data_IF_045623877899
#
_entry.id   IF_045623877899
#
_cell.length_a   1.000
_cell.length_b   1.000
_cell.length_c   1.000
_cell.angle_alpha   90.00
_cell.angle_beta   90.00
_cell.angle_gamma   90.00
#
_symmetry.space_group_name_H-M   'P 1'
#
loop_
_entity.id
_entity.type
_entity.pdbx_description
1 polymer ?
#
# COMPACT_ATOMS: atom_id res chain seq x y z
N UNK A 1 -23.74 -24.78 12.72
CA UNK A 1 -24.45 -26.00 12.53
C UNK A 1 -23.51 -27.22 11.63
N UNK A 2 -24.35 -28.42 11.32
CA UNK A 2 -22.89 -29.40 10.98
C UNK A 2 -22.89 -29.49 9.67
N UNK A 3 -21.80 -29.62 8.44
CA UNK A 3 -21.77 -29.43 7.09
C UNK A 3 -23.15 -29.63 6.73
N UNK A 4 -23.88 -30.79 7.07
CA UNK A 4 -25.15 -31.17 6.62
C UNK A 4 -26.01 -30.27 6.43
N UNK A 5 -26.57 -29.60 7.60
CA UNK A 5 -27.42 -28.86 7.87
C UNK A 5 -26.99 -27.35 7.27
N UNK A 6 -25.59 -27.47 6.93
CA UNK A 6 -25.58 -26.21 6.45
C UNK A 6 -26.14 -25.62 4.97
N UNK A 7 -25.69 -27.53 4.07
CA UNK A 7 -25.83 -27.73 2.90
C UNK A 7 -27.28 -27.51 2.88
N UNK A 8 -28.11 -28.17 3.55
CA UNK A 8 -29.65 -28.57 4.02
C UNK A 8 -30.11 -27.33 3.44
N UNK A 9 -29.54 -25.87 4.75
CA UNK A 9 -30.06 -24.63 4.56
C UNK A 9 -29.39 -23.95 3.35
N UNK A 10 -28.80 -23.76 2.56
CA UNK A 10 -27.82 -23.31 1.57
C UNK A 10 -28.76 -23.97 0.16
N UNK A 11 -29.03 -25.33 0.05
CA UNK A 11 -30.21 -25.99 -0.92
C UNK A 11 -31.07 -25.38 -0.52
N UNK A 12 -32.01 -24.97 0.64
CA UNK A 12 -33.19 -24.47 0.61
C UNK A 12 -33.36 -22.61 0.13
N UNK A 13 -32.20 -22.14 0.50
CA UNK A 13 -32.10 -20.69 -0.37
C UNK A 13 -31.51 -20.47 -2.00
N UNK A 14 -31.35 -21.88 -2.24
CA UNK A 14 -30.96 -21.70 -3.34
C UNK A 14 -32.29 -22.34 -4.43
N UNK A 15 -33.69 -22.89 -3.87
CA UNK A 15 -34.85 -23.06 -4.51
C UNK A 15 -35.12 -22.05 -5.41
N UNK A 16 -35.14 -21.77 -6.28
CA UNK A 16 -35.21 -20.53 -7.75
C UNK A 16 -34.93 -21.26 -8.72
N UNK A 17 -35.86 -20.94 -9.63
CA UNK A 17 -35.84 -21.73 -11.10
C UNK A 17 -34.07 -20.90 -11.53
N UNK A 18 -33.46 -21.96 -11.43
CA UNK A 18 -31.75 -21.20 -12.31
C UNK A 18 -31.95 -20.33 -13.31
N UNK A 19 -32.59 -21.01 -14.29
CA UNK A 19 -33.00 -20.72 -15.99
C UNK A 19 -33.18 -18.93 -16.15
N UNK A 20 -33.85 -18.67 -15.43
CA UNK A 20 -34.23 -17.07 -15.61
C UNK A 20 -33.25 -15.82 -14.97
N UNK A 21 -33.37 -14.76 -15.97
CA UNK A 21 -32.49 -13.26 -15.08
C UNK A 21 -32.86 -12.43 -14.97
N UNK A 22 -32.73 -12.93 -13.39
CA UNK A 22 -33.34 -12.47 -12.39
C UNK A 22 -32.18 -11.39 -11.07
N UNK A 23 -32.33 -10.06 -11.18
CA UNK A 23 -31.28 -9.23 -10.50
C UNK A 23 -31.44 -9.43 -8.95
N UNK A 24 -30.44 -9.84 -7.76
CA UNK A 24 -30.70 -10.36 -7.20
C UNK A 24 -31.00 -11.79 -6.67
N UNK A 25 -31.20 -12.53 -7.15
CA UNK A 25 -31.36 -14.13 -7.61
C UNK A 25 -30.66 -14.79 -6.34
N UNK A 26 -29.65 -14.73 -5.50
CA UNK A 26 -28.77 -15.07 -4.81
C UNK A 26 -29.06 -14.62 -3.63
N UNK A 27 -29.22 -13.05 -3.27
CA UNK A 27 -29.15 -12.68 -2.56
C UNK A 27 -28.70 -12.99 -0.89
N UNK A 28 -29.75 -13.72 -0.42
CA UNK A 28 -30.51 -14.41 1.25
C UNK A 28 -28.57 -15.67 1.06
N UNK A 29 -28.89 -16.44 0.09
CA UNK A 29 -27.74 -17.43 -0.26
C UNK A 29 -26.03 -16.88 0.01
N UNK A 30 -26.39 -15.77 -0.51
CA UNK A 30 -24.88 -15.08 -1.02
C UNK A 30 -24.93 -14.56 0.58
N UNK A 31 -25.87 -13.96 1.41
CA UNK A 31 -25.90 -13.07 2.66
C UNK A 31 -25.59 -14.49 4.05
N UNK A 32 -26.51 -15.65 3.70
CA UNK A 32 -25.59 -16.69 4.56
C UNK A 32 -24.06 -17.52 4.43
N UNK A 33 -24.04 -18.00 3.16
CA UNK A 33 -22.17 -17.74 2.80
C UNK A 33 -22.02 -17.07 3.38
N UNK A 34 -21.98 -15.73 3.13
CA UNK A 34 -20.99 -14.51 3.70
C UNK A 34 -20.39 -14.28 5.08
N UNK A 35 -22.06 -14.87 6.23
CA UNK A 35 -21.57 -14.64 7.73
C UNK A 35 -20.38 -15.73 7.63
N UNK A 36 -21.16 -17.22 6.74
CA UNK A 36 -20.38 -18.57 7.66
C UNK A 36 -18.91 -18.18 6.95
N UNK A 37 -18.40 -17.73 6.19
CA UNK A 37 -16.93 -17.34 5.39
C UNK A 37 -16.23 -16.68 5.80
N UNK A 38 -16.95 -15.90 7.10
CA UNK A 38 -16.90 -14.08 7.44
C UNK A 38 -16.35 -13.07 6.31
N UNK A 39 -17.08 -13.09 5.10
CA UNK A 39 -16.84 -12.51 4.03
C UNK A 39 -18.12 -10.86 3.88
N UNK A 40 -17.80 -9.90 3.82
CA UNK A 40 -18.84 -8.99 3.06
C UNK A 40 -19.47 -9.51 2.12
N UNK A 41 -20.90 -9.72 1.96
CA UNK A 41 -21.55 -10.61 0.84
C UNK A 41 -21.39 -10.30 -0.83
N UNK A 42 -20.53 -8.41 -0.76
CA UNK A 42 -20.03 -7.74 -1.59
C UNK A 42 -18.85 -8.55 -2.41
N UNK A 43 -17.84 -9.44 -1.63
CA UNK A 43 -17.01 -10.55 -1.77
C UNK A 43 -17.49 -12.02 -2.17
N UNK A 44 -18.47 -12.52 -2.44
CA UNK A 44 -19.36 -13.44 -2.66
C UNK A 44 -19.59 -13.15 -3.77
N UNK A 45 -19.32 -14.32 -5.15
CA UNK A 45 -20.51 -14.26 -6.58
C UNK A 45 -21.14 -15.57 -6.99
N UNK A 46 -22.18 -15.92 -6.75
CA UNK A 46 -22.67 -17.18 -7.07
C UNK A 46 -23.41 -16.98 -8.87
N UNK A 47 -22.91 -18.19 -9.71
CA UNK A 47 -22.97 -18.08 -10.99
C UNK A 47 -23.38 -19.40 -11.22
N UNK A 48 -24.67 -19.64 -12.33
CA UNK A 48 -25.32 -20.89 -12.36
C UNK A 48 -24.41 -21.30 -13.86
N UNK A 49 -23.94 -22.56 -13.89
CA UNK A 49 -23.34 -23.10 -15.06
C UNK A 49 -24.15 -23.68 -15.77
N UNK A 50 -24.61 -23.58 -16.63
CA UNK A 50 -25.20 -24.91 -17.61
C UNK A 50 -24.47 -25.22 -18.58
N UNK A 51 -23.21 -24.62 -19.01
CA UNK A 51 -22.29 -25.55 -20.03
C UNK A 51 -20.83 -25.22 -19.41
N UNK A 52 -20.15 -26.11 -19.49
CA UNK A 52 -18.06 -25.60 -19.14
C UNK A 52 -17.95 -24.42 -19.87
N UNK A 53 -18.49 -23.98 -20.92
CA UNK A 53 -17.98 -22.47 -22.03
C UNK A 53 -18.49 -21.53 -20.93
N UNK A 54 -19.95 -21.62 -20.26
CA UNK A 54 -19.85 -20.22 -19.71
C UNK A 54 -19.28 -19.85 -18.33
N UNK A 55 -18.37 -20.99 -17.57
CA UNK A 55 -17.48 -20.70 -16.25
C UNK A 55 -16.71 -19.43 -16.52
N UNK A 56 -15.87 -19.61 -17.59
CA UNK A 56 -15.11 -18.43 -17.82
C UNK A 56 -15.67 -16.89 -18.44
N UNK A 57 -16.71 -17.03 -18.62
CA UNK A 57 -17.62 -15.58 -19.66
C UNK A 57 -18.02 -15.17 -18.15
N UNK A 58 -19.05 -15.81 -17.42
CA UNK A 58 -19.18 -15.62 -16.38
C UNK A 58 -19.48 -15.06 -15.08
N UNK A 59 -18.10 -15.51 -14.65
CA UNK A 59 -17.11 -15.12 -13.61
C UNK A 59 -15.98 -14.36 -13.83
N UNK A 60 -16.11 -13.75 -15.22
CA UNK A 60 -15.02 -12.26 -15.38
C UNK A 60 -16.02 -11.17 -15.82
N UNK A 61 -16.90 -11.98 -16.45
CA UNK A 61 -17.36 -10.27 -16.94
C UNK A 61 -18.38 -9.76 -16.06
N UNK A 62 -18.76 -9.97 -15.15
CA UNK A 62 -19.78 -9.48 -14.34
C UNK A 62 -18.91 -8.62 -13.17
N UNK A 63 -18.95 -7.20 -12.94
CA UNK A 63 -18.82 -6.44 -12.51
C UNK A 63 -18.50 -6.44 -11.15
N UNK A 64 -20.08 -7.88 -10.11
CA UNK A 64 -19.59 -8.39 -8.89
C UNK A 64 -19.01 -10.07 -9.21
N UNK A 65 -18.56 -10.30 -10.13
CA UNK A 65 -17.79 -11.66 -10.40
C UNK A 65 -16.28 -11.04 -9.65
N UNK A 66 -16.47 -9.61 -10.44
CA UNK A 66 -14.68 -9.33 -10.47
C UNK A 66 -14.11 -8.77 -9.52
N UNK A 67 -15.19 -8.48 -8.25
CA UNK A 67 -15.07 -7.86 -7.15
C UNK A 67 -14.91 -9.30 -6.01
N UNK A 68 -15.37 -10.43 -6.48
CA UNK A 68 -15.53 -11.42 -5.46
C UNK A 68 -13.77 -12.04 -5.78
N UNK A 69 -14.01 -12.51 -3.91
CA UNK A 69 -13.41 -13.62 -3.69
C UNK A 69 -12.81 -14.86 -3.78
N UNK A 70 -14.56 -14.93 -3.72
CA UNK A 70 -14.93 -16.42 -3.65
C UNK A 70 -15.95 -16.58 -4.70
N UNK A 71 -15.95 -17.63 -5.67
CA UNK A 71 -17.05 -17.77 -7.03
C UNK A 71 -17.67 -19.25 -6.83
N UNK A 72 -19.29 -18.99 -6.06
CA UNK A 72 -19.59 -20.27 -5.90
C UNK A 72 -20.31 -20.33 -7.35
N UNK A 73 -19.53 -21.59 -8.00
CA UNK A 73 -20.06 -22.19 -9.24
C UNK A 73 -21.64 -23.38 -8.66
N UNK A 74 -22.66 -23.11 -9.30
CA UNK A 74 -23.63 -23.89 -9.00
C UNK A 74 -23.95 -24.88 -10.51
N UNK A 75 -23.62 -25.88 -10.84
CA UNK A 75 -23.38 -27.02 -11.91
C UNK A 75 -24.81 -27.80 -12.03
N UNK A 76 -25.25 -27.38 -12.93
CA UNK A 76 -26.54 -28.44 -13.50
C UNK A 76 -25.73 -29.81 -13.21
N UNK A 77 -26.44 -30.94 -13.02
CA UNK A 77 -25.98 -32.28 -13.13
C UNK A 77 -25.57 -32.66 -14.51
N UNK A 78 -24.12 -33.60 -14.56
CA UNK A 78 -23.99 -33.25 -15.63
C UNK A 78 -22.38 -34.48 -15.79
N UNK A 79 -22.60 -34.94 -16.72
CA UNK A 79 -21.28 -36.04 -16.79
C UNK A 79 -19.78 -35.77 -17.21
N UNK A 80 -19.74 -34.20 -17.18
CA UNK A 80 -18.27 -33.49 -17.87
C UNK A 80 -17.56 -33.28 -16.58
N UNK A 81 -17.42 -33.90 -15.82
CA UNK A 81 -17.14 -33.47 -14.29
C UNK A 81 -15.41 -33.05 -14.29
N UNK A 82 -14.59 -33.72 -15.21
CA UNK A 82 -13.47 -33.21 -15.68
C UNK A 82 -12.74 -32.40 -16.11
N UNK A 83 -13.90 -31.70 -16.71
CA UNK A 83 -14.02 -30.51 -17.68
C UNK A 83 -14.20 -29.35 -17.22
N UNK A 84 -15.39 -29.60 -16.34
CA UNK A 84 -16.07 -28.50 -15.16
C UNK A 84 -14.52 -28.22 -14.32
N UNK A 85 -13.90 -29.45 -13.89
CA UNK A 85 -12.79 -29.09 -13.30
C UNK A 85 -11.81 -28.55 -13.41
N UNK A 86 -11.22 -28.83 -14.86
CA UNK A 86 -10.01 -28.06 -15.64
C UNK A 86 -10.32 -26.68 -15.63
N UNK A 87 -11.90 -26.15 -15.70
CA UNK A 87 -11.95 -25.13 -16.05
C UNK A 87 -12.27 -24.32 -15.27
N UNK A 88 -12.53 -24.44 -13.72
CA UNK A 88 -12.36 -23.98 -12.71
C UNK A 88 -11.06 -23.70 -12.32
N UNK A 89 -9.90 -24.99 -12.16
CA UNK A 89 -8.93 -24.90 -11.80
C UNK A 89 -8.48 -23.47 -12.71
N UNK A 90 -8.78 -23.99 -14.16
CA UNK A 90 -7.58 -22.41 -14.83
C UNK A 90 -8.45 -21.10 -14.40
N UNK A 91 -9.71 -21.10 -13.99
CA UNK A 91 -10.51 -19.93 -13.29
C UNK A 91 -9.89 -19.35 -12.32
N UNK A 92 -9.27 -20.05 -11.37
CA UNK A 92 -8.76 -20.03 -10.14
C UNK A 92 -7.29 -19.60 -10.23
N UNK A 93 -6.70 -19.98 -11.50
CA UNK A 93 -5.14 -20.12 -11.45
C UNK A 93 -4.79 -18.32 -11.93
N UNK A 94 -6.32 -18.34 -13.25
CA UNK A 94 -6.11 -16.62 -13.57
C UNK A 94 -6.49 -15.65 -13.08
N UNK A 95 -7.63 -15.63 -11.92
CA UNK A 95 -8.33 -14.84 -11.21
C UNK A 95 -7.56 -14.62 -9.56
N UNK A 96 -7.24 -15.84 -9.08
CA UNK A 96 -6.81 -15.66 -7.90
C UNK A 96 -7.49 -15.82 -6.90
N UNK A 97 -8.81 -16.58 -7.20
CA UNK A 97 -10.31 -16.47 -6.61
C UNK A 97 -10.17 -18.02 -6.43
N UNK A 98 -11.10 -18.03 -4.66
CA UNK A 98 -11.31 -19.54 -4.36
C UNK A 98 -13.05 -19.60 -5.14
N UNK A 99 -12.63 -20.79 -5.91
CA UNK A 99 -13.95 -21.34 -6.64
C UNK A 99 -14.43 -22.42 -5.52
N UNK A 100 -15.79 -22.29 -5.39
CA UNK A 100 -16.45 -23.68 -4.99
C UNK A 100 -17.30 -24.36 -5.89
N UNK A 101 -17.89 -25.42 -6.27
CA UNK A 101 -17.89 -26.06 -7.37
C UNK A 101 -18.99 -26.88 -6.37
N UNK A 102 -20.50 -26.47 -6.50
CA UNK A 102 -21.90 -26.95 -6.35
C UNK A 102 -22.33 -27.64 -7.31
N UNK A 103 -22.80 -29.05 -7.41
CA UNK A 103 -23.28 -29.88 -8.55
C UNK A 103 -25.00 -29.99 -7.54
N UNK A 104 -25.90 -30.36 -8.42
CA UNK A 104 -27.45 -31.12 -8.36
C UNK A 104 -27.27 -32.45 -7.72
N UNK A 105 -28.19 -33.21 -7.11
CA UNK A 105 -27.85 -34.19 -6.24
C UNK A 105 -28.00 -34.82 -7.55
N UNK A 106 -29.74 -34.56 -8.16
CA UNK A 106 -29.89 -35.39 -9.25
C UNK A 106 -31.14 -34.44 -10.19
N UNK A 107 -31.25 -34.76 -11.46
CA UNK A 107 -31.50 -33.36 -12.21
C UNK A 107 -32.88 -32.79 -11.45
N UNK A 108 -34.16 -33.85 -10.95
CA UNK A 108 -35.18 -33.22 -10.35
C UNK A 108 -35.19 -32.86 -9.34
N UNK A 109 -33.80 -32.75 -8.41
CA UNK A 109 -33.60 -32.31 -6.93
C UNK A 109 -32.84 -31.04 -7.03
N UNK A 110 -33.33 -30.05 -6.37
CA UNK A 110 -33.16 -28.39 -5.87
C UNK A 110 -32.01 -28.71 -4.64
N UNK A 111 -31.79 -30.17 -4.45
CA UNK A 111 -30.37 -30.10 -3.06
C UNK A 111 -29.07 -30.13 -3.71
N UNK A 112 -27.65 -29.66 -3.29
CA UNK A 112 -26.97 -28.96 -4.03
C UNK A 112 -25.90 -29.66 -2.83
N UNK A 113 -24.91 -30.71 -3.70
CA UNK A 113 -23.14 -31.04 -2.85
C UNK A 113 -22.26 -30.43 -3.30
N UNK A 114 -20.88 -30.32 -2.46
CA UNK A 114 -20.15 -30.16 -3.01
C UNK A 114 -19.31 -31.19 -3.87
N UNK A 115 -19.25 -30.61 -4.98
CA UNK A 115 -18.38 -31.60 -5.98
C UNK A 115 -16.86 -31.47 -5.83
N UNK A 116 -16.52 -30.04 -5.34
CA UNK A 116 -15.06 -29.61 -5.06
C UNK A 116 -14.52 -28.52 -5.32
N UNK A 117 -13.42 -28.07 -5.21
CA UNK A 117 -12.82 -26.45 -5.64
C UNK A 117 -12.03 -26.39 -5.67
N UNK A 118 -11.07 -25.24 -5.77
CA UNK A 118 -9.54 -24.57 -6.48
C UNK A 118 -9.45 -23.64 -5.28
N UNK A 119 -8.14 -23.11 -4.79
CA UNK A 119 -7.72 -21.68 -4.58
C UNK A 119 -6.16 -21.67 -4.85
N UNK A 120 -5.55 -20.64 -4.89
CA UNK A 120 -3.80 -20.49 -4.70
C UNK A 120 -3.34 -20.22 -4.07
N UNK A 121 -2.39 -21.81 -3.95
CA UNK A 121 -1.96 -22.55 -3.19
C UNK A 121 -0.66 -21.14 -2.48
N UNK A 122 -0.23 -20.29 -3.14
CA UNK A 122 0.80 -19.45 -2.96
C UNK A 122 0.04 -17.79 -1.72
N UNK A 123 -1.37 -18.10 -1.82
CA UNK A 123 -2.45 -17.01 -1.18
C UNK A 123 -3.03 -17.47 0.02
N UNK A 124 -2.05 -17.30 1.45
CA UNK A 124 -2.50 -18.07 2.55
C UNK A 124 -4.10 -17.61 2.91
N UNK A 125 -4.48 -16.19 2.29
CA UNK A 125 -6.05 -15.79 2.47
C UNK A 125 -6.85 -16.64 1.73
N UNK A 126 -6.69 -17.31 0.43
CA UNK A 126 -7.51 -18.35 -0.77
C UNK A 126 -7.06 -19.86 0.09
N UNK A 127 -6.20 -20.19 1.01
CA UNK A 127 -5.89 -21.28 1.70
C UNK A 127 -6.86 -21.26 2.71
N UNK A 128 -6.95 -20.23 3.51
CA UNK A 128 -7.87 -20.12 5.07
C UNK A 128 -9.29 -20.35 4.17
N UNK A 129 -9.70 -19.42 3.44
CA UNK A 129 -11.09 -19.50 2.92
C UNK A 129 -11.19 -20.63 2.46
N UNK A 130 -10.41 -21.76 1.87
CA UNK A 130 -10.62 -22.93 1.56
C UNK A 130 -10.92 -23.97 2.41
N UNK A 131 -10.15 -23.88 3.36
CA UNK A 131 -10.02 -24.66 4.64
C UNK A 131 -11.62 -24.20 5.29
N UNK A 132 -11.72 -23.30 5.72
CA UNK A 132 -13.02 -22.39 5.95
C UNK A 132 -14.27 -23.25 5.07
N UNK A 133 -13.79 -23.26 3.85
CA UNK A 133 -15.33 -23.99 2.91
C UNK A 133 -15.26 -25.63 3.37
N UNK A 134 -14.55 -25.96 3.57
CA UNK A 134 -14.34 -27.47 4.03
C UNK A 134 -14.83 -27.75 4.97
N UNK A 135 -14.56 -26.99 6.11
CA UNK A 135 -15.69 -26.96 7.45
C UNK A 135 -16.25 -26.92 7.62
N UNK A 136 -17.04 -25.52 6.59
CA UNK A 136 -18.58 -25.63 6.69
C UNK A 136 -19.26 -26.11 6.09
N UNK A 137 -18.66 -26.43 4.84
CA UNK A 137 -19.58 -27.45 3.96
C UNK A 137 -18.88 -28.84 3.55
N UNK A 138 -18.16 -29.19 4.48
CA UNK A 138 -18.21 -30.70 4.18
C UNK A 138 -17.61 -31.01 2.68
N UNK A 139 -17.30 -31.94 2.24
CA UNK A 139 -16.77 -32.85 1.08
C UNK A 139 -15.42 -32.86 0.73
N UNK A 140 -14.64 -33.31 -0.10
CA UNK A 140 -13.32 -32.80 -0.47
C UNK A 140 -12.29 -31.93 0.10
N UNK A 141 -10.85 -31.79 0.29
CA UNK A 141 -10.52 -30.68 0.28
C UNK A 141 -10.51 -30.03 -0.92
N UNK A 142 -10.42 -28.82 -0.91
CA UNK A 142 -10.37 -27.81 -2.33
C UNK A 142 -8.84 -28.17 -2.85
N UNK A 143 -8.47 -28.07 -4.11
CA UNK A 143 -7.16 -28.28 -4.81
C UNK A 143 -6.71 -27.15 -4.70
N UNK A 144 -4.89 -26.82 -3.87
CA UNK A 144 -4.54 -25.66 -3.96
C UNK A 144 -3.75 -26.22 -5.26
N UNK A 145 -3.52 -24.68 -6.09
CA UNK A 145 -3.11 -24.42 -7.51
C UNK A 145 -1.54 -23.58 -7.23
N UNK A 146 -0.38 -24.54 -6.96
CA UNK A 146 0.52 -23.96 -7.12
C UNK A 146 0.61 -22.65 -8.78
N UNK A 147 1.13 -21.65 -8.50
CA UNK A 147 1.21 -20.64 -9.60
C UNK A 147 2.57 -20.38 -9.41
N UNK A 148 3.29 -20.17 -10.18
CA UNK A 148 4.87 -19.89 -10.82
C UNK A 148 4.52 -17.65 -10.77
N UNK A 149 5.51 -17.46 -10.16
CA UNK A 149 5.31 -15.89 -10.05
C UNK A 149 5.34 -15.29 -11.44
N UNK A 150 6.25 -15.92 -12.16
CA UNK A 150 6.23 -15.81 -13.82
C UNK A 150 4.66 -15.74 -14.64
N UNK A 151 3.64 -16.63 -13.99
CA UNK A 151 2.63 -17.18 -14.67
C UNK A 151 1.28 -16.21 -14.14
N UNK A 152 1.55 -16.02 -12.44
CA UNK A 152 1.12 -14.70 -12.06
C UNK A 152 0.99 -13.23 -12.91
N UNK A 153 2.20 -13.24 -12.82
CA UNK A 153 2.82 -12.00 -13.61
C UNK A 153 1.62 -11.92 -15.31
N UNK A 154 2.14 -13.00 -15.85
CA UNK A 154 1.25 -13.56 -17.03
C UNK A 154 -0.23 -13.07 -17.13
N UNK A 155 -0.67 -13.88 -16.19
CA UNK A 155 -2.35 -14.28 -15.89
C UNK A 155 -2.41 -12.39 -15.31
N UNK A 156 -1.92 -11.48 -15.18
CA UNK A 156 -2.49 -10.21 -14.71
C UNK A 156 -2.76 -9.22 -15.84
N UNK A 157 -1.26 -9.61 -16.87
CA UNK A 157 -1.00 -8.78 -17.84
C UNK A 157 -2.17 -9.26 -19.10
N UNK A 158 -2.26 -10.39 -19.09
CA UNK A 158 -3.54 -11.18 -19.91
C UNK A 158 -5.03 -10.69 -19.19
N UNK A 159 -4.80 -10.29 -17.85
CA UNK A 159 -6.91 -10.00 -17.44
C UNK A 159 -6.41 -8.65 -18.04
N UNK A 160 -5.43 -7.29 -17.73
CA UNK A 160 -5.43 -6.18 -18.65
C UNK A 160 -5.95 -5.84 -19.88
N UNK A 161 -5.13 -6.59 -20.74
CA UNK A 161 -5.54 -7.16 -22.00
C UNK A 161 -6.65 -7.09 -22.64
N UNK A 162 -7.35 -8.14 -21.91
CA UNK A 162 -9.00 -8.32 -22.21
C UNK A 162 -10.03 -7.25 -21.55
N UNK A 163 -9.65 -6.32 -20.42
CA UNK A 163 -10.21 -4.84 -20.48
C UNK A 163 -9.94 -3.67 -21.48
N UNK A 164 -9.04 -4.58 -22.78
CA UNK A 164 -9.08 -3.21 -23.65
C UNK A 164 -7.43 -2.31 -23.97
N UNK A 165 -6.96 -2.97 -22.31
CA UNK A 165 -5.65 -2.68 -21.95
C UNK A 165 -4.38 -3.13 -22.16
N UNK A 166 -3.94 -3.10 -23.34
CA UNK A 166 -2.31 -3.79 -24.17
C UNK A 166 -1.54 -3.56 -22.68
N UNK A 167 -0.57 -4.04 -22.64
CA UNK A 167 0.46 -4.17 -21.85
C UNK A 167 1.53 -2.77 -21.56
N UNK A 168 1.34 -2.18 -23.13
CA UNK A 168 1.81 -0.87 -23.41
C UNK A 168 1.07 0.18 -22.70
N UNK A 169 -0.51 0.18 -23.25
CA UNK A 169 -1.20 0.90 -22.43
C UNK A 169 -1.21 0.80 -21.11
N UNK A 170 -1.72 -0.54 -20.61
CA UNK A 170 -1.26 -0.65 -18.96
C UNK A 170 0.09 0.26 -18.51
N UNK A 171 0.74 0.25 -18.92
CA UNK A 171 1.93 0.79 -18.30
C UNK A 171 1.63 2.05 -18.79
N UNK A 172 0.82 2.99 -20.11
CA UNK A 172 0.67 4.41 -20.18
C UNK A 172 -0.27 4.77 -19.19
N UNK A 173 -1.48 4.16 -18.90
CA UNK A 173 -2.22 4.58 -18.26
C UNK A 173 -2.19 4.71 -16.67
N UNK A 174 -1.37 3.42 -16.42
CA UNK A 174 -0.30 3.66 -14.78
C UNK A 174 0.34 4.89 -15.15
N UNK A 175 0.73 5.39 -15.66
CA UNK A 175 1.76 5.94 -16.37
C UNK A 175 0.82 7.61 -16.19
N UNK A 176 0.06 7.59 -16.57
CA UNK A 176 -0.67 8.74 -16.61
C UNK A 176 -1.87 8.72 -15.81
N UNK A 177 -2.50 7.70 -14.43
CA UNK A 177 -3.51 8.23 -13.47
C UNK A 177 -2.38 8.23 -12.25
N UNK A 178 -2.81 9.37 -11.31
CA UNK A 178 -2.06 9.49 -10.29
C UNK A 178 -2.73 8.95 -9.16
N UNK A 179 -4.08 7.91 -9.53
CA UNK A 179 -4.63 7.44 -8.17
C UNK A 179 -3.90 6.32 -8.04
N UNK A 180 -2.77 5.98 -7.39
CA UNK A 180 -2.43 4.89 -6.59
C UNK A 180 -2.94 3.92 -5.46
N UNK A 181 -3.83 4.67 -5.08
CA UNK A 181 -4.62 3.82 -4.07
C UNK A 181 -5.51 2.77 -5.04
N UNK A 182 -6.13 3.39 -5.95
CA UNK A 182 -6.98 2.67 -7.08
C UNK A 182 -6.08 1.27 -7.75
N UNK A 183 -5.04 1.23 -7.65
CA UNK A 183 -4.26 0.19 -8.09
C UNK A 183 -3.81 -0.41 -6.96
N UNK A 184 -3.38 -0.54 -5.96
CA UNK A 184 -3.39 -1.16 -4.97
C UNK A 184 -4.90 -1.80 -4.53
N UNK A 185 -5.64 -1.19 -4.30
CA UNK A 185 -7.01 -1.71 -4.00
C UNK A 185 -7.35 -2.60 -4.79
N UNK A 186 -7.42 -2.07 -6.06
CA UNK A 186 -7.87 -3.65 -7.15
C UNK A 186 -6.94 -4.65 -7.10
N UNK A 187 -5.64 -4.36 -6.82
CA UNK A 187 -4.42 -5.69 -6.73
C UNK A 187 -4.87 -6.34 -5.46
N UNK A 188 -4.92 -5.56 -4.65
CA UNK A 188 -5.23 -6.12 -2.98
C UNK A 188 -6.19 -7.48 -3.36
N UNK A 189 -7.57 -6.37 -4.18
CA UNK A 189 -8.54 -7.32 -4.39
C UNK A 189 -8.52 -8.85 -5.14
N UNK A 190 -7.25 -8.78 -5.64
CA UNK A 190 -7.30 -9.74 -6.69
C UNK A 190 -6.15 -10.76 -6.63
N UNK A 191 -5.32 -10.66 -5.75
CA UNK A 191 -4.53 -11.96 -5.00
C UNK A 191 -3.26 -11.16 -3.74
N UNK A 192 -2.62 -11.73 -3.40
CA UNK A 192 -1.57 -11.27 -2.41
C UNK A 192 -0.82 -11.24 -3.51
N UNK A 193 -0.53 -11.74 -4.78
CA UNK A 193 0.51 -11.93 -5.62
C UNK A 193 0.43 -10.28 -6.60
N UNK A 194 -0.63 -10.12 -6.87
CA UNK A 194 -1.03 -8.63 -7.61
C UNK A 194 -0.64 -7.93 -6.49
N UNK A 195 -0.97 -7.89 -5.08
CA UNK A 195 -0.98 -6.71 -4.49
C UNK A 195 0.46 -6.69 -4.26
N UNK A 196 2.03 -7.83 -3.58
CA UNK A 196 3.53 -7.81 -4.48
C UNK A 196 3.47 -7.00 -5.49
N UNK A 197 2.64 -7.66 -6.50
CA UNK A 197 3.05 -6.73 -7.70
C UNK A 197 2.93 -5.05 -8.06
N UNK A 198 2.14 -4.75 -7.34
CA UNK A 198 1.63 -3.33 -7.46
C UNK A 198 2.45 -2.05 -6.78
N UNK A 199 2.61 -2.87 -5.04
CA UNK A 199 4.29 -2.16 -4.06
C UNK A 199 5.04 -2.30 -4.86
N UNK A 200 5.95 -3.47 -5.31
CA UNK A 200 6.95 -2.92 -6.41
C UNK A 200 6.73 -1.97 -7.32
N UNK A 201 5.61 -1.88 -8.55
CA UNK A 201 5.37 -1.24 -9.11
C UNK A 201 5.29 0.74 -8.44
N UNK A 202 4.86 0.73 -7.77
CA UNK A 202 4.79 1.83 -6.76
C UNK A 202 5.85 1.91 -6.03
N UNK A 203 6.98 1.16 -5.75
CA UNK A 203 8.39 1.99 -4.97
C UNK A 203 9.22 2.17 -6.50
N UNK A 204 9.35 1.30 -7.58
CA UNK A 204 9.47 1.53 -9.05
C UNK A 204 9.31 3.36 -9.33
N UNK A 205 8.05 3.32 -9.44
CA UNK A 205 7.56 4.95 -9.86
C UNK A 205 8.12 5.37 -8.40
N UNK A 206 8.24 5.59 -7.52
CA UNK A 206 8.17 6.69 -6.57
C UNK A 206 9.68 6.80 -6.34
N UNK A 207 11.07 5.46 -7.00
CA UNK A 207 12.40 5.78 -7.29
C UNK A 207 12.90 6.30 -8.84
N UNK A 208 12.26 6.42 -9.73
CA UNK A 208 11.99 6.86 -10.60
C UNK A 208 12.27 8.77 -10.57
N UNK A 209 10.90 9.30 -9.84
CA UNK A 209 10.58 10.34 -9.46
C UNK A 209 12.14 11.07 -8.42
N UNK A 210 12.55 9.99 -7.47
CA UNK A 210 13.39 10.70 -6.94
C UNK A 210 14.21 10.76 -7.82
N UNK A 211 15.00 10.13 -8.57
CA UNK A 211 15.75 10.03 -9.21
C UNK A 211 15.89 11.25 -10.17
N UNK A 212 15.20 12.05 -11.37
CA UNK A 212 14.28 12.73 -12.20
C UNK A 212 14.49 14.05 -11.28
N UNK A 213 13.85 14.32 -9.40
CA UNK A 213 14.21 15.16 -8.69
C UNK A 213 15.51 15.56 -8.62
N UNK A 214 16.31 14.47 -8.15
CA UNK A 214 17.95 14.56 -7.74
C UNK A 214 18.30 15.47 -9.39
N UNK A 215 18.24 15.08 -10.32
CA UNK A 215 18.40 15.66 -11.53
C UNK A 215 18.15 17.46 -11.78
N UNK A 216 17.08 17.17 -11.54
CA UNK A 216 16.82 18.81 -11.17
C UNK A 216 17.33 19.62 -10.36
N UNK A 217 17.51 19.03 -9.15
CA UNK A 217 18.29 19.63 -8.10
C UNK A 217 19.59 20.19 -8.23
N UNK A 218 20.52 19.31 -9.28
CA UNK A 218 21.49 19.77 -9.85
C UNK A 218 21.84 20.36 -11.08
N UNK A 219 20.37 20.84 -11.64
CA UNK A 219 20.86 22.20 -12.46
C UNK A 219 20.25 23.68 -12.24
N UNK A 220 21.27 24.11 -11.89
CA UNK A 220 21.31 25.81 -11.86
C UNK A 220 19.95 26.75 -12.59
N UNK A 221 19.35 25.98 -13.84
CA UNK A 221 18.19 26.33 -14.78
C UNK A 221 17.28 26.22 -13.91
N UNK A 222 16.84 25.10 -13.51
CA UNK A 222 15.56 24.40 -12.49
C UNK A 222 15.14 25.80 -11.67
N UNK A 223 13.90 25.85 -11.76
CA UNK A 223 13.04 26.93 -11.07
C UNK A 223 12.31 26.23 -10.00
N UNK A 224 11.88 27.39 -8.83
CA UNK A 224 11.10 26.61 -7.75
C UNK A 224 9.86 26.14 -8.31
N UNK A 225 8.81 26.52 -9.32
CA UNK A 225 7.80 26.69 -9.83
C UNK A 225 7.88 25.25 -10.48
N UNK A 226 9.18 25.16 -11.03
CA UNK A 226 9.47 23.72 -12.03
C UNK A 226 9.24 22.22 -10.16
N UNK A 227 10.03 22.39 -9.28
CA UNK A 227 10.12 21.65 -8.05
C UNK A 227 8.84 21.72 -7.44
N UNK A 228 8.15 22.34 -7.48
CA UNK A 228 6.92 22.32 -7.13
C UNK A 228 5.66 21.73 -7.73
N UNK A 229 5.81 21.93 -9.16
CA UNK A 229 4.98 21.15 -10.09
C UNK A 229 5.45 19.70 -10.29
N UNK A 230 6.65 19.63 -9.98
CA UNK A 230 7.19 18.15 -9.98
C UNK A 230 6.84 17.31 -8.56
N UNK A 231 6.86 17.98 -6.99
CA UNK A 231 6.18 17.59 -6.08
C UNK A 231 4.58 17.74 -5.80
N UNK A 232 3.96 18.13 -6.62
CA UNK A 232 2.84 18.40 -6.63
C UNK A 232 2.16 16.65 -6.87
N UNK A 233 1.06 16.21 -5.66
CA UNK A 233 1.07 14.88 -5.28
C UNK A 233 1.92 13.56 -4.68
N UNK A 234 3.05 14.17 -4.81
CA UNK A 234 4.16 13.08 -4.18
C UNK A 234 4.59 13.55 -2.89
N UNK A 235 3.27 14.11 -1.81
CA UNK A 235 3.93 14.27 -0.34
C UNK A 235 4.28 13.10 0.64
N UNK A 236 4.33 11.82 -0.17
CA UNK A 236 5.19 10.82 0.68
C UNK A 236 6.59 11.12 0.79
N UNK A 237 7.11 12.14 -0.23
CA UNK A 237 8.53 12.63 0.04
C UNK A 237 8.52 12.63 1.08
N UNK A 238 7.81 13.84 1.87
CA UNK A 238 8.60 13.82 3.44
C UNK A 238 8.21 13.27 4.37
N UNK A 239 7.56 11.64 4.33
CA UNK A 239 7.78 10.83 5.26
C UNK A 239 6.07 10.32 5.46
N UNK A 240 6.46 9.40 6.28
CA UNK A 240 4.84 8.56 6.23
C UNK A 240 4.15 9.20 7.74
N UNK A 241 4.34 10.61 8.44
CA UNK A 241 4.09 11.12 9.56
C UNK A 241 2.25 11.76 9.05
N UNK A 242 1.85 11.91 7.59
CA UNK A 242 1.16 12.59 7.09
C UNK A 242 -0.42 11.78 6.43
N UNK A 243 -1.21 12.57 6.75
CA UNK A 243 -3.04 11.63 6.47
C UNK A 243 -2.95 11.88 5.39
N UNK A 244 -3.08 13.35 5.11
CA UNK A 244 -3.64 13.89 3.82
C UNK A 244 -2.92 15.58 3.52
N UNK A 245 -3.94 15.92 2.84
CA UNK A 245 -3.42 17.53 1.97
C UNK A 245 -4.46 18.14 2.40
N UNK A 246 -4.45 19.66 3.22
CA UNK A 246 -5.19 20.78 3.43
C UNK A 246 -5.14 21.46 1.91
N UNK A 247 -6.37 22.20 2.31
CA UNK A 247 -6.29 23.54 1.20
C UNK A 247 -5.53 24.60 1.30
N UNK A 248 -4.77 24.84 0.37
CA UNK A 248 -3.74 25.58 0.10
C UNK A 248 -3.86 26.86 1.04
N UNK A 249 -5.38 27.35 1.35
CA UNK A 249 -5.62 28.45 2.36
C UNK A 249 -6.56 28.50 2.69
N UNK A 250 -5.68 27.89 4.17
CA UNK A 250 -6.67 27.67 5.14
C UNK A 250 -6.87 29.00 6.27
N UNK A 251 -6.13 29.66 6.69
CA UNK A 251 -6.64 31.54 7.12
C UNK A 251 -6.00 32.36 5.79
N UNK A 252 -7.28 33.20 5.86
CA UNK A 252 -7.90 34.06 4.97
C UNK A 252 -6.41 35.02 4.88
N UNK A 253 -6.52 35.04 3.55
CA UNK A 253 -4.69 35.99 2.70
C UNK A 253 -3.40 34.97 2.64
N UNK A 254 -3.36 34.17 3.29
CA UNK A 254 -2.67 32.84 3.39
C UNK A 254 -2.90 32.44 1.98
N UNK A 255 -1.74 31.97 1.75
CA UNK A 255 -1.35 30.38 0.67
C UNK A 255 -0.05 29.91 0.73
N UNK A 256 -0.44 28.59 1.44
CA UNK A 256 0.44 27.66 1.71
C UNK A 256 1.17 27.42 0.39
N UNK A 257 2.09 26.72 -0.13
CA UNK A 257 3.09 25.48 -1.10
C UNK A 257 1.70 24.52 -0.59
N UNK A 258 2.42 23.83 0.40
CA UNK A 258 1.88 22.31 1.06
C UNK A 258 1.84 22.17 2.14
N UNK A 259 0.56 22.31 2.84
CA UNK A 259 0.31 22.08 4.12
C UNK A 259 -0.61 20.71 4.15
N UNK A 260 0.24 20.39 4.92
CA UNK A 260 -0.20 18.58 5.15
C UNK A 260 -0.98 18.23 6.87
N UNK A 261 -2.02 16.77 7.01
CA UNK A 261 -1.70 16.65 7.65
C UNK A 261 -1.16 15.79 8.13
N UNK A 262 -1.04 15.98 9.87
CA UNK A 262 -0.53 14.95 10.56
C UNK A 262 -1.58 14.04 10.95
N UNK A 263 -0.75 13.21 11.50
CA UNK A 263 -1.81 11.26 12.32
C UNK A 263 -2.13 12.37 13.71
N UNK A 264 -1.66 13.28 13.89
CA UNK A 264 -1.83 13.95 15.49
C UNK A 264 -3.49 14.81 15.44
N UNK A 265 -3.48 15.15 14.09
CA UNK A 265 -4.51 16.57 13.62
C UNK A 265 -3.93 17.62 13.28
N UNK A 266 -2.44 17.58 13.99
CA UNK A 266 -1.60 18.80 13.67
C UNK A 266 -1.97 19.17 12.46
N UNK A 267 -1.61 20.58 11.72
CA UNK A 267 -1.18 20.86 10.19
C UNK A 267 0.35 21.25 10.30
N UNK A 268 1.23 20.52 9.28
CA UNK A 268 2.37 20.81 9.10
C UNK A 268 2.62 21.57 7.64
N UNK A 269 2.54 22.47 7.40
CA UNK A 269 3.00 23.62 6.58
C UNK A 269 4.65 23.18 5.51
N UNK A 270 4.92 22.34 4.85
CA UNK A 270 5.34 22.87 3.82
C UNK A 270 6.29 23.49 3.12
N UNK A 271 6.97 25.12 2.84
CA UNK A 271 7.36 25.93 2.13
C UNK A 271 8.86 25.40 1.39
N UNK A 272 8.30 25.94 0.07
CA UNK A 272 9.44 25.49 -0.88
C UNK A 272 9.89 26.44 -1.48
N UNK A 273 11.27 26.60 -1.69
CA UNK A 273 12.62 27.39 -2.51
C UNK A 273 12.93 26.92 -3.18
N UNK A 274 13.18 27.81 -4.18
CA UNK A 274 14.11 26.97 -5.69
C UNK A 274 15.56 26.81 -4.98
N UNK A 275 16.02 25.33 -5.45
CA UNK A 275 17.17 24.54 -5.19
C UNK A 275 18.91 25.05 -5.43
N UNK A 276 19.19 26.22 -6.16
CA UNK A 276 20.08 27.42 -6.66
C UNK A 276 20.10 28.19 -6.13
N UNK A 277 20.67 28.69 -4.72
CA UNK A 277 20.89 29.58 -4.12
C UNK A 277 22.34 29.55 -3.91
N UNK A 278 23.10 30.58 -4.52
CA UNK A 278 25.00 30.34 -3.86
C UNK A 278 25.04 30.65 -2.66
N UNK A 279 24.23 32.27 -2.38
CA UNK A 279 24.66 32.07 -0.70
C UNK A 279 23.36 31.57 0.12
N UNK A 280 23.47 30.11 0.22
CA UNK A 280 22.53 29.53 0.60
C UNK A 280 23.47 29.73 2.46
N UNK A 281 24.49 29.47 2.18
CA UNK A 281 25.91 29.71 3.77
C UNK A 281 26.81 31.01 3.28
N UNK A 282 26.95 31.70 4.23
CA UNK A 282 27.51 32.59 4.03
C UNK A 282 28.70 32.61 5.48
N UNK A 283 29.78 33.24 4.75
CA UNK A 283 31.00 33.46 5.36
C UNK A 283 31.30 34.56 6.20
N UNK A 284 30.92 34.46 7.55
CA UNK A 284 31.17 36.03 8.79
C UNK A 284 32.20 35.69 9.29
N UNK A 285 33.19 36.63 9.27
CA UNK A 285 34.75 36.33 9.45
C UNK A 285 34.92 34.84 10.00
N UNK A 286 34.98 34.53 10.81
CA UNK A 286 35.85 32.66 11.61
C UNK A 286 34.57 31.70 11.26
N UNK A 287 33.13 32.70 11.45
CA UNK A 287 32.24 31.43 11.27
C UNK A 287 31.15 31.20 10.00
N UNK A 288 30.78 30.26 9.78
CA UNK A 288 29.53 30.26 8.79
C UNK A 288 28.15 30.29 9.55
N UNK A 289 27.15 31.39 8.82
CA UNK A 289 25.70 31.30 8.76
C UNK A 289 24.88 31.19 7.73
N UNK A 290 23.75 30.33 8.11
CA UNK A 290 22.65 30.74 6.94
C UNK A 290 22.88 32.22 6.20
N UNK A 291 22.92 31.65 4.76
CA UNK A 291 22.65 33.30 4.05
C UNK A 291 21.46 34.04 4.22
N UNK A 292 20.58 34.73 4.02
CA UNK A 292 19.54 35.64 3.81
C UNK A 292 18.50 35.08 3.45
N UNK A 293 18.43 34.30 2.54
CA UNK A 293 17.34 33.45 1.41
C UNK A 293 16.79 32.86 2.71
N UNK A 294 17.84 31.97 3.61
CA UNK A 294 17.54 31.06 4.40
C UNK A 294 16.80 31.17 5.95
N UNK A 295 16.71 32.56 6.30
CA UNK A 295 16.23 33.36 7.38
C UNK A 295 14.71 33.85 6.35
N UNK A 296 15.02 34.88 5.35
CA UNK A 296 13.49 35.29 5.11
C UNK A 296 12.56 34.06 4.51
N UNK A 297 12.95 32.45 4.16
CA UNK A 297 12.32 31.32 3.80
C UNK A 297 11.68 31.06 5.88
N UNK A 298 12.46 31.48 6.40
CA UNK A 298 12.03 30.77 7.67
C UNK A 298 11.41 31.73 8.48
N UNK A 299 11.36 33.13 8.16
CA UNK A 299 10.65 34.13 8.99
C UNK A 299 8.93 33.82 7.76
N UNK A 300 8.99 33.95 6.46
CA UNK A 300 7.86 33.34 6.09
C UNK A 300 6.97 32.83 6.50
N UNK A 301 7.63 31.32 6.80
CA UNK A 301 6.98 29.83 7.70
C UNK A 301 6.99 30.32 9.28
N UNK A 302 7.19 31.25 9.71
CA UNK A 302 6.97 31.37 11.23
C UNK A 302 5.55 32.52 11.01
N UNK A 303 5.60 33.37 10.22
CA UNK A 303 4.36 33.91 10.07
C UNK A 303 3.04 33.45 9.62
N UNK A 304 3.34 31.93 9.00
CA UNK A 304 2.46 31.25 8.78
C UNK A 304 1.87 30.73 10.19
N UNK A 305 2.57 30.10 11.04
CA UNK A 305 2.71 29.71 12.48
C UNK A 305 1.96 30.64 13.28
N UNK A 306 1.98 32.04 13.07
CA UNK A 306 2.11 32.95 14.04
C UNK A 306 0.26 32.86 13.51
N UNK A 307 0.10 33.02 12.13
CA UNK A 307 -1.61 33.40 11.75
C UNK A 307 -2.15 32.04 12.35
N UNK A 308 -1.47 30.83 12.59
CA UNK A 308 -2.28 29.73 12.59
C UNK A 308 -2.74 30.28 14.54
N UNK A 309 -1.74 30.48 15.18
CA UNK A 309 -1.89 30.36 16.47
C UNK A 309 -2.85 31.40 16.88
N UNK A 310 -2.93 32.92 15.90
CA UNK A 310 -3.61 34.06 16.57
C UNK A 310 -5.15 34.03 16.16
N UNK A 311 -5.28 33.07 14.85
CA UNK A 311 -6.31 33.11 14.62
C UNK A 311 -7.56 31.27 14.34
N UNK A 312 -6.47 30.58 15.09
CA UNK A 312 -6.75 29.01 14.99
C UNK A 312 -7.77 28.91 15.64
N UNK A 313 -8.13 29.27 16.46
CA UNK A 313 -9.55 29.05 17.36
C UNK A 313 -10.75 29.32 16.64
N UNK A 314 -10.98 30.28 16.00
CA UNK A 314 -11.98 30.42 14.83
C UNK A 314 -12.44 29.61 14.05
N UNK A 315 -11.10 29.90 13.22
CA UNK A 315 -10.68 28.54 12.11
C UNK A 315 -11.18 27.34 12.51
N UNK A 316 -10.97 26.64 13.67
CA UNK A 316 -10.87 25.43 13.79
C UNK A 316 -12.52 24.85 14.22
N UNK A 317 -13.49 25.97 14.74
CA UNK A 317 -14.42 25.60 15.06
C UNK A 317 -15.37 25.86 13.44
N UNK A 318 -15.02 26.50 12.58
CA UNK A 318 -15.58 26.66 10.98
C UNK A 318 -15.14 25.18 10.69
N UNK A 319 -14.11 24.71 10.39
CA UNK A 319 -13.64 23.17 9.63
C UNK A 319 -14.42 22.57 10.53
N UNK A 320 -14.14 22.49 11.93
CA UNK A 320 -15.40 21.48 12.90
C UNK A 320 -17.17 21.32 12.24
N UNK A 321 -17.41 22.49 12.05
CA UNK A 321 -18.71 22.37 11.18
C UNK A 321 -18.72 21.63 10.20
N UNK A 322 -17.66 21.81 9.36
CA UNK A 322 -17.22 21.46 7.92
C UNK A 322 -17.03 19.57 8.28
N UNK A 323 -17.18 19.27 9.19
CA UNK A 323 -16.77 17.53 9.70
C UNK A 323 -15.23 17.44 9.66
N UNK A 324 -14.43 18.31 9.74
CA UNK A 324 -13.36 18.63 9.82
C UNK A 324 -12.42 18.67 10.86
N UNK A 325 -11.05 18.29 11.28
CA UNK A 325 -10.97 18.38 13.08
C UNK A 325 -9.57 18.98 12.79
N UNK A 326 -9.07 20.18 12.74
CA UNK A 326 -7.78 20.20 12.84
C UNK A 326 -7.41 20.76 14.19
N UNK A 327 -5.96 20.79 14.36
CA UNK A 327 -5.01 21.48 15.58
C UNK A 327 -3.99 22.69 14.95
N UNK A 328 -4.90 23.60 14.90
CA UNK A 328 -4.49 24.57 13.94
C UNK A 328 -3.18 25.06 15.31
N UNK A 329 -2.89 25.30 16.17
CA UNK A 329 -2.42 25.82 17.32
C UNK A 329 -1.31 25.09 17.89
N UNK A 330 -1.15 23.63 17.03
CA UNK A 330 -0.05 22.86 17.24
C UNK A 330 0.86 22.77 15.81
N UNK A 331 0.36 24.00 14.69
CA UNK A 331 1.08 23.79 13.01
C UNK A 331 2.48 24.00 13.44
N UNK A 332 3.26 23.34 12.56
CA UNK A 332 4.66 23.16 12.74
C UNK A 332 5.13 23.37 10.85
N UNK A 333 6.33 23.98 10.60
CA UNK A 333 6.81 24.06 9.22
C UNK A 333 7.85 23.55 8.67
N UNK A 334 7.66 23.17 7.85
CA UNK A 334 9.80 22.69 7.18
C UNK A 334 9.81 23.66 5.94
N UNK A 335 10.75 24.29 5.91
CA UNK A 335 11.00 24.96 4.76
C UNK A 335 12.26 23.86 3.80
N UNK A 336 11.62 23.84 2.52
CA UNK A 336 12.80 23.09 1.75
C UNK A 336 13.76 24.10 0.60
N UNK A 337 15.01 24.11 0.99
CA UNK A 337 15.20 25.30 0.21
C UNK A 337 17.26 24.60 -0.30
N UNK A 338 17.27 25.36 -0.96
CA UNK A 338 18.72 25.13 -1.79
C UNK A 338 19.14 23.70 -2.06
N UNK A 339 20.88 23.59 -2.39
CA UNK A 339 21.68 22.57 -2.36
C UNK A 339 22.53 22.67 -2.14
N UNK A 340 23.39 22.07 -1.64
CA UNK A 340 24.66 21.99 -0.84
C UNK A 340 25.62 22.27 -2.00
N UNK A 341 25.61 21.35 -2.85
CA UNK A 341 26.43 21.55 -4.50
C UNK A 341 26.72 22.76 -4.83
N UNK A 342 25.70 24.20 -4.57
CA UNK A 342 25.95 25.03 -5.18
C UNK A 342 26.47 26.27 -4.41
N UNK A 343 26.84 25.98 -2.99
CA UNK A 343 27.71 26.61 -2.06
C UNK A 343 28.89 26.70 -2.36
N UNK A 344 29.51 27.80 -3.25
CA UNK A 344 31.08 27.67 -3.52
C UNK A 344 31.56 28.91 -2.63
N UNK A 345 32.13 28.68 -1.36
CA UNK A 345 32.92 29.46 -0.82
C UNK A 345 34.77 29.25 -0.57
N UNK A 346 35.15 29.89 -1.24
CA UNK A 346 36.68 29.88 -1.32
C UNK A 346 37.53 29.62 0.40
N UNK A 347 38.73 29.26 0.19
CA UNK A 347 39.97 29.47 1.14
C UNK A 347 39.64 30.70 1.45
N UNK A 348 39.93 31.52 2.53
CA UNK A 348 40.76 32.37 2.51
C UNK A 348 41.98 32.63 3.29
N UNK A 349 43.01 32.48 3.00
CA UNK A 349 44.48 32.39 3.51
C UNK A 349 44.75 33.21 4.24
N UNK A 350 44.17 34.58 3.98
CA UNK A 350 44.81 35.82 5.00
C UNK A 350 44.04 35.48 6.58
N UNK A 351 43.52 34.65 6.35
CA UNK A 351 41.96 33.97 7.76
C UNK A 351 42.83 32.96 8.40
N UNK A 352 43.39 31.72 7.67
CA UNK A 352 43.86 30.78 7.64
C UNK A 352 43.09 29.95 7.29
N UNK A 353 41.62 30.29 6.67
CA UNK A 353 40.35 29.02 6.63
C UNK A 353 40.50 28.51 5.46
N UNK A 354 39.99 27.27 5.58
CA UNK A 354 40.06 26.42 4.07
C UNK A 354 38.71 26.59 3.35
N UNK A 355 38.53 26.04 2.07
CA UNK A 355 37.19 25.86 1.85
C UNK A 355 35.84 25.44 2.49
N UNK A 356 34.69 25.63 2.11
CA UNK A 356 33.45 25.36 2.65
C UNK A 356 33.26 23.99 1.91
N UNK A 357 33.23 23.15 3.34
CA UNK A 357 32.97 21.71 2.34
C UNK A 357 31.28 21.16 2.57
N UNK A 358 30.31 20.74 2.14
CA UNK A 358 29.28 20.41 2.13
C UNK A 358 29.11 19.75 3.86
N UNK A 359 29.73 19.03 4.32
CA UNK A 359 29.61 19.02 6.03
C UNK A 359 29.81 20.00 7.04
N UNK A 360 30.76 21.13 6.54
CA UNK A 360 30.06 22.33 7.46
C UNK A 360 28.93 22.82 6.75
N UNK A 361 28.69 23.29 5.83
CA UNK A 361 27.16 23.38 5.24
C UNK A 361 26.27 22.94 5.96
N UNK A 362 26.33 21.59 5.96
CA UNK A 362 24.89 20.60 6.54
C UNK A 362 25.22 21.08 8.41
N UNK A 363 26.45 21.10 8.84
CA UNK A 363 26.69 21.54 10.26
C UNK A 363 26.03 23.24 10.12
N UNK A 364 26.18 23.77 9.58
CA UNK A 364 25.57 24.89 9.86
C UNK A 364 24.45 24.89 9.64
N UNK A 365 23.41 24.44 8.73
CA UNK A 365 21.97 24.01 9.02
C UNK A 365 21.48 23.70 9.98
N UNK A 366 22.29 22.56 10.69
CA UNK A 366 21.95 21.68 11.68
C UNK A 366 21.60 22.57 13.12
N UNK A 367 22.99 23.42 13.21
CA UNK A 367 23.41 24.47 14.40
C UNK A 367 22.29 25.56 14.35
N UNK A 368 21.42 25.78 12.82
CA UNK A 368 20.25 27.01 12.62
C UNK A 368 19.14 26.17 13.44
N UNK A 369 19.10 25.20 12.90
CA UNK A 369 17.98 24.43 13.45
C UNK A 369 17.69 24.18 14.58
N UNK A 370 18.68 23.65 15.34
CA UNK A 370 18.58 24.17 16.91
C UNK A 370 18.35 25.06 17.59
N UNK A 371 18.03 26.42 16.76
CA UNK A 371 17.93 27.37 17.54
C UNK A 371 16.33 28.00 17.34
N UNK A 372 15.53 27.38 16.11
CA UNK A 372 14.81 27.65 16.08
C UNK A 372 13.25 26.59 16.12
N UNK A 373 12.23 26.93 16.91
CA UNK A 373 11.40 26.40 17.32
C UNK A 373 10.15 26.16 16.44
N UNK A 374 9.85 24.65 16.04
CA UNK A 374 8.43 24.68 15.21
C UNK A 374 8.74 24.85 13.73
N UNK A 375 10.10 25.62 13.22
CA UNK A 375 10.66 25.46 11.74
C UNK A 375 11.75 24.57 11.89
N UNK A 376 11.75 23.77 10.67
CA UNK A 376 12.55 23.13 10.65
C UNK A 376 13.43 23.84 8.89
N UNK A 377 14.41 23.37 8.45
CA UNK A 377 15.58 23.97 7.38
C UNK A 377 16.10 22.76 7.15
N UNK A 378 15.66 21.97 5.33
CA UNK A 378 16.02 20.90 5.49
C UNK A 378 16.83 21.91 3.92
N UNK A 379 17.83 20.95 2.88
CA UNK A 379 17.88 21.16 1.76
C UNK A 379 17.25 20.09 0.74
N UNK A 380 16.93 20.47 -0.56
CA UNK A 380 16.59 19.37 -1.15
C UNK A 380 17.07 18.45 -1.49
N UNK A 381 18.49 18.37 -1.34
CA UNK A 381 19.21 16.99 -1.64
C UNK A 381 18.74 16.40 -0.14
N UNK A 382 19.34 17.20 0.95
CA UNK A 382 18.47 16.01 2.01
C UNK A 382 17.18 15.23 2.31
N UNK A 383 16.20 16.12 1.54
CA UNK A 383 14.73 15.63 1.78
C UNK A 383 14.78 14.60 0.49
N UNK A 384 15.17 14.67 -0.64
CA UNK A 384 15.31 13.57 -1.49
C UNK A 384 16.42 12.34 -0.76
N UNK A 385 17.55 12.46 -0.15
CA UNK A 385 18.17 11.21 0.53
C UNK A 385 17.96 10.24 1.80
N UNK A 386 16.83 11.82 2.49
CA UNK A 386 15.45 10.66 3.71
C UNK A 386 14.51 10.43 2.55
N UNK A 387 13.95 10.59 1.70
CA UNK A 387 13.16 9.91 1.11
C UNK A 387 13.72 8.75 0.29
N UNK A 388 14.45 8.76 -0.21
CA UNK A 388 15.51 7.89 -0.92
C UNK A 388 15.71 6.11 -0.05
N UNK A 389 16.08 6.41 1.48
CA UNK A 389 16.57 6.15 2.39
C UNK A 389 14.91 4.88 2.75
N UNK A 390 14.21 6.21 3.36
CA UNK A 390 12.47 5.34 3.33
C UNK A 390 12.52 4.34 2.43
N UNK A 391 12.33 4.51 1.33
CA UNK A 391 12.26 3.56 -0.04
C UNK A 391 12.77 2.24 -0.01
N UNK A 392 14.23 2.20 0.74
CA UNK A 392 14.82 1.04 0.86
C UNK A 392 14.46 0.75 1.92
N UNK A 393 14.14 1.19 2.93
CA UNK A 393 13.63 0.49 3.62
C UNK A 393 12.29 -0.22 3.27
N UNK A 394 11.06 0.24 2.59
CA UNK A 394 10.19 -0.25 2.19
C UNK A 394 10.24 -1.54 1.44
N UNK A 395 11.39 -1.32 0.70
CA UNK A 395 11.94 -2.89 -0.11
C UNK A 395 12.41 -3.77 0.87
N UNK A 396 13.10 -3.09 1.24
CA UNK A 396 14.14 -4.66 2.49
C UNK A 396 12.90 -5.37 3.66
N UNK A 397 11.81 -4.12 3.83
CA UNK A 397 10.68 -4.95 4.50
C UNK A 397 9.79 -5.78 3.88
N UNK A 398 9.48 -5.15 2.27
CA UNK A 398 8.79 -5.92 1.57
C UNK A 398 9.74 -7.57 0.92
N UNK A 399 10.70 -7.00 1.13
CA UNK A 399 11.58 -8.33 0.84
C UNK A 399 11.65 -9.19 1.76
N UNK A 400 12.05 -8.86 2.85
CA UNK A 400 12.37 -10.07 3.66
C UNK A 400 10.87 -10.77 3.91
N UNK A 401 9.45 -10.13 3.98
CA UNK A 401 8.29 -10.65 4.41
C UNK A 401 8.58 -11.91 3.23
N UNK A 402 8.90 -11.78 1.98
CA UNK A 402 8.93 -12.72 0.49
C UNK A 402 10.05 -13.81 0.86
N UNK A 403 10.72 -13.83 2.10
CA UNK A 403 12.17 -14.60 2.43
C UNK A 403 11.98 -15.32 3.55
N UNK A 404 11.05 -15.05 4.85
CA UNK A 404 10.94 -15.25 6.05
C UNK A 404 9.95 -16.43 5.33
N UNK A 405 8.79 -16.70 4.40
CA UNK A 405 7.77 -17.97 4.25
C UNK A 405 8.58 -19.26 4.83
N UNK A 406 8.54 -20.16 5.59
CA UNK A 406 9.25 -21.20 6.05
C UNK A 406 8.69 -22.50 4.82
N UNK A 407 10.35 -22.65 4.11
CA UNK A 407 10.34 -23.84 3.20
C UNK A 407 10.20 -24.76 3.87
N UNK A 408 8.86 -25.37 3.96
CA UNK A 408 8.50 -27.03 4.48
C UNK A 408 9.11 -27.74 3.96
N UNK A 409 10.58 -27.90 4.54
CA UNK A 409 11.29 -29.15 3.98
C UNK A 409 12.27 -29.48 5.32
N UNK A 410 11.66 -30.34 6.26
CA UNK A 410 13.20 -29.68 7.54
C UNK A 410 12.05 -30.88 8.99
N UNK A 411 11.24 -32.09 8.68
CA UNK A 411 11.52 -32.93 9.40
C UNK A 411 12.85 -33.37 10.05
N UNK A 412 13.80 -32.62 10.65
CA UNK A 412 14.94 -33.85 11.69
C UNK A 412 15.69 -33.00 12.38
N UNK A 413 15.02 -32.14 13.24
CA UNK A 413 16.18 -31.68 14.69
C UNK A 413 15.28 -31.65 15.80
N UNK A 414 14.78 -32.69 16.09
CA UNK A 414 14.10 -33.12 17.62
C UNK A 414 14.99 -34.42 17.94
N UNK A 415 16.15 -34.42 18.00
CA UNK A 415 16.43 -35.61 19.10
C UNK A 415 17.97 -34.61 19.31
N UNK A 416 18.18 -33.87 20.61
CA UNK A 416 19.15 -33.72 20.84
C UNK A 416 19.47 -32.77 22.17
N UNK A 417 18.31 -31.98 22.62
CA UNK A 417 18.36 -31.03 23.51
C UNK A 417 17.82 -31.32 25.39
N UNK A 418 17.72 -33.29 25.29
CA UNK A 418 17.11 -33.23 26.04
C UNK A 418 17.61 -34.13 27.43
N UNK A 419 19.23 -33.95 27.42
CA UNK A 419 19.84 -34.50 28.75
C UNK A 419 21.08 -33.17 29.18
N UNK A 420 21.13 -31.53 28.83
CA UNK A 420 21.58 -31.46 29.56
C UNK A 420 21.19 -30.11 30.62
N UNK A 421 19.84 -30.31 31.35
CA UNK A 421 19.42 -29.12 32.19
C UNK A 421 18.79 -30.26 33.58
N UNK A 422 20.09 -31.27 34.25
CA UNK A 422 19.91 -31.99 34.95
C UNK A 422 21.35 -32.23 35.81
N UNK A 423 22.14 -31.77 35.35
CA UNK A 423 23.46 -31.60 36.48
C UNK A 423 23.91 -30.43 36.23
N UNK A 424 23.57 -29.12 36.06
CA UNK A 424 23.64 -27.63 36.69
C UNK A 424 22.75 -27.33 38.29
N UNK A 425 21.98 -28.04 38.69
CA UNK A 425 21.30 -27.77 39.98
C UNK A 425 22.16 -28.14 41.09
N UNK A 426 23.60 -28.62 40.80
CA UNK A 426 24.40 -29.26 42.03
C UNK A 426 25.48 -29.04 42.34
N UNK A 427 25.72 -28.06 42.17
CA UNK A 427 27.27 -27.02 42.36
C UNK A 427 27.49 -25.78 42.62
N UNK A 428 26.52 -25.29 43.27
CA UNK A 428 26.12 -24.03 44.13
C UNK A 428 25.74 -23.80 45.59
N UNK A 429 26.81 -25.28 45.96
CA UNK A 429 26.66 -24.81 47.56
C UNK A 429 27.87 -25.49 48.13
N UNK A 430 28.86 -25.02 47.62
CA UNK A 430 30.51 -25.60 48.24
C UNK A 430 31.62 -24.46 47.85
N UNK A 431 31.32 -23.29 48.27
CA UNK A 431 32.41 -22.19 48.28
C UNK A 431 32.02 -20.67 49.11
N UNK A 432 31.91 -21.16 50.55
CA UNK A 432 31.89 -20.66 51.97
C UNK A 432 32.65 -20.93 52.87
N UNK A 433 33.57 -21.31 52.98
CA UNK A 433 34.71 -20.69 54.05
C UNK A 433 36.24 -20.67 53.59
#
# INVERSE_FOLDING_TARGET
MTPEETLARLSRLLKKEHERPINNKYAEARGFTAQLLDLPPSRLYFTYVSRVSNFSVRAVQSPAAVQATVVVALIKLRTENEATHRAAEKLAAKTGKTILLLQRVSDESLEWAVMGGYYVAADPNTEEIANRIVEVFGGPPLRGIEISPSEAATSALEYFDRLGLSGASVGAVLSQRADISSIVAFAAASSAAGLSAAETAVIARRRALIAELKRMISDPATTETDLHRKIKGNYWIFGGRYTGVARASIMPMDRYDIPLFCADGSLHIVELKGSHIPSLIERHRQHLMPGAKVHEAVMQAANYIRQLDEGGATMETIYRNSGIDYDLRRGRATVVIGNQAFVDIPEDPARQLGAVTRSMVDQTIRTYNSLINRVEVLTWADLLDAADRSLRFEEEVAGNIAIDTPSGDGEDRAQGYASETAEEAGQAEASLF
#
